data_IF_046752007500
#
_entry.id   IF_046752007500
#
_cell.length_a   1.000
_cell.length_b   1.000
_cell.length_c   1.000
_cell.angle_alpha   90.00
_cell.angle_beta   90.00
_cell.angle_gamma   90.00
#
_symmetry.space_group_name_H-M   'P 1'
#
loop_
_entity.id
_entity.type
_entity.pdbx_description
1 polymer ?
#
# COMPACT_ATOMS: atom_id res chain seq x y z
N UNK A 1 34.79 14.56 -14.76
CA UNK A 1 33.87 14.56 -15.69
C UNK A 1 32.80 14.01 -14.55
N UNK A 2 31.57 15.02 -14.96
CA UNK A 2 30.78 15.34 -13.48
C UNK A 2 29.60 15.06 -14.51
N UNK A 3 29.06 13.43 -15.30
CA UNK A 3 27.87 13.35 -15.78
C UNK A 3 26.93 13.10 -15.04
N UNK A 4 25.76 14.56 -15.81
CA UNK A 4 24.40 14.02 -15.34
C UNK A 4 23.40 13.07 -14.91
N UNK A 5 23.92 12.24 -13.99
CA UNK A 5 22.95 11.44 -13.70
C UNK A 5 21.61 12.22 -13.68
N UNK A 6 20.66 12.07 -14.07
CA UNK A 6 19.00 12.97 -13.93
C UNK A 6 18.53 12.21 -12.52
N UNK A 7 18.50 13.00 -12.04
CA UNK A 7 17.79 12.87 -10.39
C UNK A 7 16.56 11.91 -11.18
N UNK A 8 15.57 12.39 -12.33
CA UNK A 8 14.61 11.48 -12.66
C UNK A 8 14.59 9.99 -12.76
N UNK A 9 16.28 9.65 -13.10
CA UNK A 9 16.49 8.46 -13.31
C UNK A 9 16.42 7.58 -12.51
N UNK A 10 17.38 8.13 -11.20
CA UNK A 10 17.30 7.50 -9.92
C UNK A 10 15.99 7.17 -9.42
N UNK A 11 15.22 7.75 -9.44
CA UNK A 11 13.48 8.12 -8.79
C UNK A 11 12.69 7.16 -9.74
N UNK A 12 12.85 7.17 -11.13
CA UNK A 12 12.09 6.27 -11.85
C UNK A 12 12.97 4.68 -11.44
N UNK A 13 14.18 4.23 -11.27
CA UNK A 13 14.81 3.39 -10.35
C UNK A 13 14.19 3.04 -9.30
N UNK A 14 14.26 3.68 -8.50
CA UNK A 14 13.42 3.46 -6.86
C UNK A 14 12.21 3.22 -6.98
N UNK A 15 10.99 3.81 -7.78
CA UNK A 15 9.61 3.73 -8.21
C UNK A 15 9.15 1.89 -9.18
N UNK A 16 9.76 1.96 -9.84
CA UNK A 16 9.73 0.66 -10.77
C UNK A 16 10.71 -0.52 -11.05
N UNK A 17 12.22 -0.16 -10.46
CA UNK A 17 12.84 -1.58 -11.14
C UNK A 17 13.40 -2.08 -8.93
N UNK A 18 13.06 -1.20 -7.86
CA UNK A 18 13.14 -1.40 -6.80
C UNK A 18 11.85 -1.88 -5.59
N UNK A 19 10.55 -1.29 -6.19
CA UNK A 19 10.11 -1.16 -5.39
C UNK A 19 9.15 -2.63 -6.02
N UNK A 20 8.94 -3.59 -5.23
CA UNK A 20 8.35 -5.01 -5.44
C UNK A 20 6.56 -4.51 -5.45
N UNK A 21 6.00 -3.46 -4.78
CA UNK A 21 4.52 -3.46 -4.70
C UNK A 21 4.45 -3.00 -6.38
N UNK A 22 4.73 -2.24 -7.04
CA UNK A 22 4.98 -1.93 -8.75
C UNK A 22 5.52 -3.48 -9.52
N UNK A 23 7.09 -3.74 -9.06
CA UNK A 23 7.33 -5.07 -10.30
C UNK A 23 6.42 -6.46 -9.85
N UNK A 24 5.98 -6.39 -8.86
CA UNK A 24 4.93 -8.18 -8.57
C UNK A 24 3.71 -7.42 -8.47
N UNK A 25 3.29 -6.21 -8.55
CA UNK A 25 2.03 -6.43 -8.34
C UNK A 25 0.86 -6.82 -7.55
N UNK A 26 1.10 -6.47 -6.03
CA UNK A 26 0.99 -7.02 -5.32
C UNK A 26 -0.45 -6.31 -4.35
N UNK A 27 -1.01 -6.55 -4.74
CA UNK A 27 -2.38 -6.16 -4.14
C UNK A 27 -3.38 -6.34 -5.03
N UNK A 28 -3.69 -6.65 -6.29
CA UNK A 28 -4.28 -6.70 -7.31
C UNK A 28 -6.06 -6.96 -7.28
N UNK A 29 -5.90 -8.26 -6.57
CA UNK A 29 -7.57 -8.96 -6.63
C UNK A 29 -8.13 -8.31 -6.33
N UNK A 30 -8.44 -6.86 -5.55
CA UNK A 30 -9.76 -6.00 -5.43
C UNK A 30 -10.20 -5.44 -6.88
N UNK A 31 -8.85 -4.62 -7.46
CA UNK A 31 -9.10 -3.99 -8.87
C UNK A 31 -9.63 -5.15 -9.89
N UNK A 32 -9.20 -6.01 -9.81
CA UNK A 32 -9.88 -7.32 -11.04
C UNK A 32 -11.25 -7.17 -11.05
N UNK A 33 -11.35 -7.79 -9.22
CA UNK A 33 -13.26 -8.20 -9.18
C UNK A 33 -14.11 -6.88 -9.39
N UNK A 34 -13.56 -5.24 -9.38
CA UNK A 34 -15.00 -4.64 -9.56
C UNK A 34 -14.76 -3.81 -10.97
N UNK A 35 -14.12 -4.60 -12.28
CA UNK A 35 -14.21 -4.33 -13.54
C UNK A 35 -15.56 -4.37 -14.02
N UNK A 36 -16.47 -5.12 -13.57
CA UNK A 36 -17.83 -4.95 -14.29
C UNK A 36 -18.84 -4.19 -13.89
N UNK A 37 -18.51 -3.12 -12.75
CA UNK A 37 -19.50 -1.94 -12.77
C UNK A 37 -19.14 -1.10 -12.10
N UNK A 38 -19.47 0.00 -12.36
CA UNK A 38 -18.42 1.45 -11.97
C UNK A 38 -18.94 1.82 -10.85
N UNK A 39 -20.40 1.57 -10.22
CA UNK A 39 -20.73 1.82 -8.64
C UNK A 39 -20.44 0.49 -7.86
N UNK A 40 -19.70 -0.21 -8.39
CA UNK A 40 -19.02 -1.73 -7.25
C UNK A 40 -17.77 -0.60 -6.84
N UNK A 41 -17.30 -0.35 -7.89
CA UNK A 41 -16.14 0.12 -7.91
C UNK A 41 -15.91 1.01 -6.72
N UNK A 42 -16.51 1.96 -7.18
CA UNK A 42 -16.60 3.47 -6.31
C UNK A 42 -17.07 2.90 -4.86
N UNK A 43 -17.77 1.76 -4.73
CA UNK A 43 -18.40 1.22 -3.25
C UNK A 43 -16.82 1.07 -2.31
N UNK A 44 -16.46 -0.34 -3.20
CA UNK A 44 -14.88 -0.70 -2.47
C UNK A 44 -14.02 0.36 -2.20
N UNK A 45 -13.77 1.39 -2.95
CA UNK A 45 -13.14 2.51 -3.05
C UNK A 45 -13.12 3.63 -1.43
N UNK A 46 -14.84 3.56 -1.31
CA UNK A 46 -14.99 4.47 -0.34
C UNK A 46 -14.83 3.27 0.83
N UNK A 47 -15.20 2.08 1.13
CA UNK A 47 -15.04 1.35 1.94
C UNK A 47 -13.58 1.25 2.37
N UNK A 48 -12.81 0.84 1.28
CA UNK A 48 -11.26 0.27 2.05
C UNK A 48 -10.79 2.39 2.42
N UNK A 49 -11.34 3.07 1.77
CA UNK A 49 -10.34 4.26 2.19
C UNK A 49 -10.78 4.74 3.89
N UNK A 50 -11.84 4.17 3.99
CA UNK A 50 -12.83 4.44 5.65
C UNK A 50 -11.68 3.17 6.27
N UNK A 51 -11.67 1.93 6.05
CA UNK A 51 -10.89 0.90 6.67
C UNK A 51 -9.86 1.70 7.11
N UNK A 52 -9.20 1.79 6.05
CA UNK A 52 -7.43 2.32 6.07
C UNK A 52 -7.12 3.74 7.06
N UNK A 53 -7.90 4.54 7.08
CA UNK A 53 -7.77 5.52 7.88
C UNK A 53 -7.94 4.88 9.63
N UNK A 54 -9.39 4.14 9.49
CA UNK A 54 -9.59 3.79 11.06
C UNK A 54 -8.60 2.97 11.13
N UNK A 55 -8.08 2.03 10.51
CA UNK A 55 -7.13 1.02 10.99
C UNK A 55 -5.63 1.55 11.45
N UNK A 56 -5.23 2.66 10.43
CA UNK A 56 -4.10 3.59 10.91
C UNK A 56 -3.94 4.20 12.19
N UNK A 57 -5.37 4.62 12.37
CA UNK A 57 -5.72 5.30 13.73
C UNK A 57 -5.36 4.44 14.80
N UNK A 58 -6.13 3.63 14.87
CA UNK A 58 -5.92 2.56 16.41
C UNK A 58 -4.60 1.46 16.24
N UNK A 59 -3.63 1.72 14.69
CA UNK A 59 -2.79 1.03 14.61
C UNK A 59 -1.45 1.78 15.83
N UNK A 60 -1.83 2.92 15.49
CA UNK A 60 -1.02 4.23 15.82
C UNK A 60 -0.94 4.31 17.71
N UNK A 61 -2.17 4.40 18.03
CA UNK A 61 -2.45 4.09 19.28
C UNK A 61 -2.12 2.73 20.12
N UNK A 62 -2.16 1.89 19.66
CA UNK A 62 -1.84 0.21 20.21
C UNK A 62 -0.64 -0.02 19.76
N UNK A 63 0.45 0.78 18.98
CA UNK A 63 1.79 0.10 18.52
C UNK A 63 2.62 0.31 19.73
N UNK A 64 2.00 1.09 20.81
CA UNK A 64 3.45 0.88 21.80
C UNK A 64 3.00 -0.50 22.73
N UNK A 65 2.17 -1.44 22.58
CA UNK A 65 2.40 -2.53 23.78
C UNK A 65 2.32 -3.93 22.10
N UNK A 66 2.52 -3.63 21.16
CA UNK A 66 2.60 -4.73 20.38
C UNK A 66 4.19 -4.82 20.59
N UNK A 67 4.83 -6.77 20.66
CA UNK A 67 5.95 -7.13 20.34
C UNK A 67 6.43 -7.18 18.69
N UNK A 68 7.31 -7.44 18.75
CA UNK A 68 8.22 -7.09 17.53
C UNK A 68 7.96 -7.62 16.65
N UNK A 69 8.24 -9.22 17.28
CA UNK A 69 7.63 -10.41 16.64
C UNK A 69 6.38 -10.89 16.59
N UNK A 70 5.59 -10.09 16.55
CA UNK A 70 3.55 -10.03 16.47
C UNK A 70 3.30 -8.95 15.30
N UNK A 71 4.37 -8.50 14.94
CA UNK A 71 3.84 -7.09 14.22
C UNK A 71 3.07 -7.37 13.09
N UNK A 72 3.48 -8.25 12.50
CA UNK A 72 2.91 -8.46 10.89
C UNK A 72 1.51 -8.80 11.20
N UNK A 73 1.30 -10.05 11.64
CA UNK A 73 0.33 -10.20 12.40
C UNK A 73 -0.96 -9.64 12.67
N UNK A 74 -0.10 -8.74 13.69
CA UNK A 74 -1.14 -7.95 14.45
C UNK A 74 -1.59 -6.42 13.54
N UNK A 75 -1.02 -5.87 12.28
CA UNK A 75 -1.57 -5.21 11.34
C UNK A 75 -2.59 -6.00 10.50
N UNK A 76 -2.57 -7.41 10.38
CA UNK A 76 -3.35 -7.34 9.17
C UNK A 76 -5.23 -8.09 10.13
N UNK A 77 -4.88 -8.48 11.41
CA UNK A 77 -5.96 -8.18 12.30
C UNK A 77 -6.94 -6.79 12.85
N UNK A 78 -6.26 -5.69 12.23
CA UNK A 78 -6.54 -4.34 12.68
C UNK A 78 -7.09 -3.76 11.34
#
# INVERSE_FOLDING_TARGET
MKNKVTIVKEYTKGLWENNPIFKQILGMCPTLAVTVSALNGIAMALATTFVLVFSSLIISLVRKLIPSQVRIASYIVV
#
